data_IF_141535722718
#
_entry.id   IF_141535722718
#
_cell.length_a   1.000
_cell.length_b   1.000
_cell.length_c   1.000
_cell.angle_alpha   90.00
_cell.angle_beta   90.00
_cell.angle_gamma   90.00
#
_symmetry.space_group_name_H-M   'P 1'
#
loop_
_entity.id
_entity.type
_entity.pdbx_description
1 polymer ?
2 non-polymer ?
3 water ?
#
# COMPACT_ATOMS: atom_id res chain seq x y z
N UNK A 57 -2.63 3.29 -24.54
CA UNK A 57 -2.78 4.65 -25.15
C UNK A 57 -2.68 4.58 -26.67
N UNK A 58 -3.46 5.42 -27.34
CA UNK A 58 -3.46 5.46 -28.81
C UNK A 58 -4.53 4.57 -29.41
N UNK A 59 -4.20 3.96 -30.55
CA UNK A 59 -5.19 3.33 -31.43
C UNK A 59 -4.85 1.91 -31.92
N UNK A 60 -3.71 1.38 -31.51
CA UNK A 60 -3.37 -0.04 -31.73
C UNK A 60 -3.67 -0.83 -30.46
N UNK A 61 -4.62 -0.32 -29.68
CA UNK A 61 -4.82 -0.73 -28.29
C UNK A 61 -5.92 -1.77 -27.98
N UNK A 62 -6.76 -2.14 -28.96
CA UNK A 62 -7.77 -3.20 -28.73
C UNK A 62 -7.29 -4.65 -28.45
N UNK A 63 -6.01 -4.94 -28.63
CA UNK A 63 -5.50 -6.32 -28.49
C UNK A 63 -6.33 -7.17 -27.51
N UNK A 64 -6.54 -6.67 -26.30
CA UNK A 64 -7.51 -7.27 -25.37
C UNK A 64 -8.52 -6.21 -24.89
N UNK A 65 -8.42 -4.99 -25.43
CA UNK A 65 -9.37 -3.91 -25.16
C UNK A 65 -10.46 -3.83 -26.23
N UNK A 66 -10.75 -4.97 -26.87
CA UNK A 66 -11.90 -5.09 -27.72
C UNK A 66 -12.91 -6.03 -27.07
N UNK A 67 -12.55 -7.31 -26.96
CA UNK A 67 -13.45 -8.37 -26.46
C UNK A 67 -13.93 -8.16 -25.02
N UNK A 68 -13.33 -7.19 -24.34
CA UNK A 68 -13.77 -6.80 -23.00
C UNK A 68 -14.55 -5.49 -23.07
N UNK A 69 -13.83 -4.37 -23.19
CA UNK A 69 -14.40 -3.03 -23.07
C UNK A 69 -15.62 -2.82 -23.95
N UNK A 70 -15.56 -3.29 -25.19
CA UNK A 70 -16.73 -3.23 -26.07
C UNK A 70 -17.81 -4.02 -25.36
N UNK A 71 -18.65 -3.31 -24.62
CA UNK A 71 -19.50 -3.92 -23.58
C UNK A 71 -20.85 -3.21 -23.43
N UNK A 72 -21.79 -3.88 -22.79
CA UNK A 72 -23.18 -3.44 -22.87
C UNK A 72 -23.50 -2.34 -21.91
N UNK A 73 -23.29 -1.13 -22.39
CA UNK A 73 -23.87 0.05 -21.79
C UNK A 73 -25.36 0.00 -22.10
N UNK A 74 -26.13 -0.66 -21.24
CA UNK A 74 -27.58 -0.72 -21.38
C UNK A 74 -28.22 0.55 -20.84
N UNK A 75 -29.55 0.53 -20.59
CA UNK A 75 -30.27 1.75 -20.21
C UNK A 75 -29.80 2.38 -18.89
N UNK A 76 -29.89 1.64 -17.79
CA UNK A 76 -29.44 2.10 -16.48
C UNK A 76 -28.20 1.30 -16.06
N UNK A 77 -27.21 1.24 -16.95
CA UNK A 77 -25.95 0.53 -16.70
C UNK A 77 -24.79 1.34 -17.27
N UNK A 78 -24.13 2.12 -16.41
CA UNK A 78 -23.07 3.05 -16.86
C UNK A 78 -21.67 2.50 -16.57
N UNK A 79 -20.69 3.06 -17.28
CA UNK A 79 -19.32 2.60 -17.24
C UNK A 79 -18.38 3.72 -17.65
N UNK A 80 -17.09 3.56 -17.35
CA UNK A 80 -16.08 4.54 -17.80
C UNK A 80 -14.64 4.07 -17.52
N UNK A 81 -13.73 4.62 -18.31
CA UNK A 81 -12.31 4.22 -18.39
C UNK A 81 -11.41 4.85 -17.29
N UNK A 82 -10.11 5.05 -17.60
CA UNK A 82 -9.10 5.49 -16.58
C UNK A 82 -7.65 5.71 -17.07
N UNK A 83 -7.31 6.93 -17.43
CA UNK A 83 -5.95 7.30 -17.90
C UNK A 83 -4.88 7.13 -16.80
N UNK A 84 -3.96 6.17 -16.99
CA UNK A 84 -2.88 5.86 -16.04
C UNK A 84 -1.67 5.28 -16.79
N UNK A 85 -0.45 5.71 -16.45
CA UNK A 85 0.76 5.17 -17.13
C UNK A 85 1.92 4.93 -16.19
N UNK A 86 2.45 3.68 -16.21
CA UNK A 86 3.48 3.17 -15.28
C UNK A 86 4.78 2.70 -15.97
N UNK A 87 5.92 3.20 -15.48
CA UNK A 87 7.26 2.94 -16.09
C UNK A 87 7.93 1.59 -15.76
N UNK A 88 7.26 0.75 -15.00
CA UNK A 88 7.72 -0.63 -14.81
C UNK A 88 7.24 -1.55 -15.94
N UNK A 89 7.86 -2.73 -16.09
CA UNK A 89 7.35 -3.65 -17.09
C UNK A 89 5.91 -4.07 -16.77
N UNK A 90 5.09 -4.34 -17.81
CA UNK A 90 3.71 -4.73 -17.56
C UNK A 90 3.62 -6.03 -16.76
N UNK A 91 4.68 -6.84 -16.87
CA UNK A 91 4.83 -8.03 -16.04
C UNK A 91 4.96 -7.63 -14.58
N UNK A 92 5.91 -6.73 -14.28
CA UNK A 92 6.09 -6.16 -12.92
C UNK A 92 4.81 -5.48 -12.46
N UNK A 93 4.14 -4.82 -13.39
CA UNK A 93 2.86 -4.20 -13.09
C UNK A 93 1.86 -5.30 -12.73
N UNK A 94 1.78 -6.33 -13.55
CA UNK A 94 0.77 -7.39 -13.41
C UNK A 94 0.81 -8.10 -12.04
N UNK A 95 1.99 -8.44 -11.56
CA UNK A 95 2.12 -9.16 -10.29
C UNK A 95 1.40 -8.44 -9.14
N UNK A 96 1.77 -7.19 -8.92
CA UNK A 96 1.15 -6.32 -7.91
C UNK A 96 -0.37 -6.29 -8.02
N UNK A 97 -0.86 -6.30 -9.25
CA UNK A 97 -2.28 -6.12 -9.53
C UNK A 97 -2.97 -7.47 -9.51
N UNK A 98 -2.30 -8.48 -10.08
CA UNK A 98 -2.83 -9.83 -10.16
C UNK A 98 -3.43 -10.26 -8.83
N UNK A 99 -2.69 -9.99 -7.75
CA UNK A 99 -3.09 -10.35 -6.39
C UNK A 99 -4.52 -9.93 -6.09
N UNK A 100 -5.42 -10.89 -6.24
CA UNK A 100 -6.85 -10.72 -5.96
C UNK A 100 -7.14 -11.28 -4.56
N UNK A 101 -6.32 -12.24 -4.13
CA UNK A 101 -6.29 -12.69 -2.72
C UNK A 101 -6.38 -11.49 -1.78
N UNK A 102 -5.23 -10.86 -1.56
CA UNK A 102 -5.21 -9.58 -0.88
C UNK A 102 -5.43 -8.60 -1.99
N UNK A 103 -6.52 -7.83 -1.92
CA UNK A 103 -6.65 -6.63 -2.73
C UNK A 103 -5.89 -5.49 -2.08
N UNK A 104 -5.66 -5.64 -0.78
CA UNK A 104 -4.89 -4.68 -0.02
C UNK A 104 -3.53 -4.41 -0.63
N UNK A 105 -2.95 -5.41 -1.29
CA UNK A 105 -1.65 -5.24 -1.93
C UNK A 105 -1.40 -3.79 -2.38
N UNK A 106 -2.42 -3.16 -2.98
CA UNK A 106 -2.38 -1.75 -3.44
C UNK A 106 -3.75 -1.01 -3.38
N UNK A 107 -4.86 -1.75 -3.27
CA UNK A 107 -6.22 -1.17 -3.30
C UNK A 107 -6.66 -0.55 -1.97
N UNK A 108 -7.13 0.70 -2.02
CA UNK A 108 -7.38 1.55 -0.83
C UNK A 108 -8.72 1.36 -0.10
N UNK A 109 -8.74 1.82 1.17
CA UNK A 109 -9.94 1.83 2.02
C UNK A 109 -10.57 0.46 2.25
N UNK A 110 -9.78 -0.59 2.07
CA UNK A 110 -10.26 -1.96 2.15
C UNK A 110 -10.23 -2.34 3.62
N UNK A 111 -10.77 -3.50 3.96
CA UNK A 111 -10.51 -4.14 5.25
C UNK A 111 -10.28 -5.64 5.00
N UNK A 112 -10.25 -6.46 6.04
CA UNK A 112 -9.86 -7.88 5.88
C UNK A 112 -10.72 -8.61 4.84
N UNK A 113 -10.13 -9.57 4.09
CA UNK A 113 -10.85 -10.30 3.02
C UNK A 113 -10.48 -11.80 2.82
N UNK A 114 -11.50 -12.67 2.85
CA UNK A 114 -11.34 -14.13 2.72
C UNK A 114 -11.68 -14.64 1.30
N UNK A 115 -12.11 -15.90 1.18
CA UNK A 115 -12.55 -16.53 -0.10
C UNK A 115 -13.69 -17.55 0.12
N UNK A 116 -14.01 -18.38 -0.88
CA UNK A 116 -14.93 -19.53 -0.67
C UNK A 116 -14.44 -20.80 -1.35
N UNK A 117 -14.61 -21.95 -0.69
CA UNK A 117 -14.22 -23.25 -1.25
C UNK A 117 -15.11 -23.67 -2.42
N UNK A 121 -6.31 -15.78 -7.33
CA UNK A 121 -6.72 -16.85 -6.43
C UNK A 121 -7.28 -18.01 -7.25
N UNK A 122 -8.30 -17.74 -8.06
CA UNK A 122 -8.90 -18.73 -8.98
C UNK A 122 -9.93 -18.02 -9.85
N UNK A 123 -10.58 -18.77 -10.74
CA UNK A 123 -11.70 -18.26 -11.50
C UNK A 123 -12.95 -18.96 -10.99
N UNK A 124 -13.84 -18.19 -10.35
CA UNK A 124 -15.08 -18.73 -9.74
C UNK A 124 -15.06 -18.83 -8.20
N UNK A 125 -13.99 -18.33 -7.57
CA UNK A 125 -13.83 -18.34 -6.10
C UNK A 125 -14.13 -16.97 -5.52
N UNK A 126 -15.27 -16.85 -4.83
CA UNK A 126 -15.73 -15.62 -4.14
C UNK A 126 -14.78 -15.09 -3.06
N UNK A 127 -14.95 -13.80 -2.68
CA UNK A 127 -14.16 -13.14 -1.61
C UNK A 127 -15.05 -12.25 -0.72
N UNK A 128 -14.50 -11.73 0.37
CA UNK A 128 -15.29 -10.99 1.35
C UNK A 128 -14.64 -9.70 1.82
N UNK A 129 -14.32 -8.82 0.86
CA UNK A 129 -13.74 -7.53 1.18
C UNK A 129 -14.77 -6.62 1.84
N UNK A 130 -14.28 -5.60 2.54
CA UNK A 130 -15.09 -4.72 3.38
C UNK A 130 -14.34 -3.39 3.52
N UNK A 131 -15.09 -2.31 3.73
CA UNK A 131 -14.50 -0.97 3.70
C UNK A 131 -14.57 -0.31 5.07
N UNK A 135 -15.75 5.66 9.86
CA UNK A 135 -16.88 5.49 8.96
C UNK A 135 -18.02 4.78 9.70
N UNK A 136 -19.18 4.61 9.05
CA UNK A 136 -20.24 3.73 9.56
C UNK A 136 -20.19 2.26 9.06
N UNK A 137 -21.07 1.88 8.12
CA UNK A 137 -21.21 0.51 7.68
C UNK A 137 -21.30 0.38 6.15
N UNK A 138 -20.81 -0.75 5.65
CA UNK A 138 -20.96 -1.24 4.25
C UNK A 138 -19.85 -2.26 3.99
N UNK A 139 -20.19 -3.36 3.31
CA UNK A 139 -19.27 -4.51 3.08
C UNK A 139 -19.45 -5.24 1.71
N UNK A 140 -18.32 -5.52 1.05
CA UNK A 140 -18.31 -5.89 -0.37
C UNK A 140 -17.91 -7.35 -0.67
N UNK A 141 -18.73 -8.06 -1.46
CA UNK A 141 -18.46 -9.47 -1.75
C UNK A 141 -18.43 -9.75 -3.26
N UNK A 142 -17.27 -10.19 -3.76
CA UNK A 142 -16.96 -10.18 -5.20
C UNK A 142 -16.69 -11.58 -5.78
N UNK A 143 -16.53 -11.66 -7.10
CA UNK A 143 -16.08 -12.90 -7.78
C UNK A 143 -14.84 -12.64 -8.64
N UNK A 144 -14.34 -13.63 -9.36
CA UNK A 144 -13.18 -13.46 -10.25
C UNK A 144 -13.42 -14.21 -11.56
N UNK A 145 -14.37 -13.72 -12.34
CA UNK A 145 -14.81 -14.39 -13.56
C UNK A 145 -13.62 -14.67 -14.43
N UNK A 146 -12.79 -13.65 -14.63
CA UNK A 146 -11.65 -13.74 -15.52
C UNK A 146 -10.37 -13.38 -14.76
N UNK A 147 -9.47 -14.36 -14.67
CA UNK A 147 -8.11 -14.10 -14.25
C UNK A 147 -7.19 -14.55 -15.37
N UNK A 148 -7.08 -13.73 -16.42
CA UNK A 148 -6.16 -14.00 -17.53
C UNK A 148 -4.77 -13.52 -17.13
N UNK A 149 -3.83 -14.46 -17.07
CA UNK A 149 -2.45 -14.26 -16.53
C UNK A 149 -1.40 -13.93 -17.58
N UNK A 150 -1.72 -14.13 -18.86
CA UNK A 150 -0.79 -13.89 -19.96
C UNK A 150 -1.09 -12.50 -20.51
N UNK A 151 -2.32 -12.31 -20.97
CA UNK A 151 -2.80 -10.99 -21.31
C UNK A 151 -3.34 -10.47 -19.99
N UNK A 152 -2.57 -9.60 -19.36
CA UNK A 152 -2.90 -9.05 -18.05
C UNK A 152 -4.34 -8.57 -18.03
N UNK A 153 -5.25 -9.38 -17.50
CA UNK A 153 -6.64 -8.98 -17.35
C UNK A 153 -7.28 -9.62 -16.15
N UNK A 154 -7.78 -8.81 -15.23
CA UNK A 154 -8.71 -9.29 -14.20
C UNK A 154 -10.07 -8.58 -14.27
N UNK A 155 -11.13 -9.38 -14.21
CA UNK A 155 -12.49 -8.87 -13.99
C UNK A 155 -13.11 -9.60 -12.83
N UNK A 156 -14.05 -8.95 -12.16
CA UNK A 156 -14.63 -9.53 -10.99
C UNK A 156 -15.93 -8.80 -10.63
N UNK A 157 -16.99 -9.58 -10.40
CA UNK A 157 -18.30 -9.05 -10.06
C UNK A 157 -18.51 -9.07 -8.56
N UNK A 158 -19.37 -8.20 -8.06
CA UNK A 158 -19.59 -8.10 -6.64
C UNK A 158 -20.84 -8.87 -6.21
N UNK A 159 -21.03 -10.06 -6.77
CA UNK A 159 -22.13 -10.94 -6.39
C UNK A 159 -22.03 -11.30 -4.91
N UNK A 160 -23.17 -11.30 -4.23
CA UNK A 160 -23.22 -11.62 -2.81
C UNK A 160 -22.76 -10.49 -1.93
N UNK A 161 -22.76 -9.28 -2.47
CA UNK A 161 -22.40 -8.10 -1.69
C UNK A 161 -23.48 -7.70 -0.71
N UNK A 162 -23.10 -6.84 0.23
CA UNK A 162 -24.00 -6.31 1.28
C UNK A 162 -24.47 -4.89 0.98
N UNK A 163 -23.92 -4.31 -0.08
CA UNK A 163 -23.85 -2.85 -0.21
C UNK A 163 -24.83 -2.36 -1.24
N UNK A 164 -24.88 -1.04 -1.40
CA UNK A 164 -25.81 -0.43 -2.33
C UNK A 164 -25.45 -0.69 -3.79
N UNK A 165 -24.25 -0.26 -4.16
CA UNK A 165 -23.88 -0.11 -5.57
C UNK A 165 -23.91 -1.47 -6.28
N UNK A 166 -24.82 -1.58 -7.25
CA UNK A 166 -25.30 -2.86 -7.76
C UNK A 166 -24.33 -3.63 -8.66
N UNK A 167 -24.72 -3.91 -9.90
CA UNK A 167 -23.96 -4.82 -10.78
C UNK A 167 -22.56 -4.29 -11.07
N UNK A 168 -21.57 -5.18 -11.16
CA UNK A 168 -20.18 -4.77 -11.31
C UNK A 168 -19.36 -5.86 -12.00
N UNK A 169 -18.34 -5.41 -12.72
CA UNK A 169 -17.46 -6.27 -13.49
C UNK A 169 -16.23 -5.40 -13.80
N UNK A 170 -15.49 -5.06 -12.74
CA UNK A 170 -14.35 -4.15 -12.83
C UNK A 170 -13.18 -4.69 -13.67
N UNK A 171 -13.20 -4.45 -14.97
CA UNK A 171 -12.17 -4.97 -15.86
C UNK A 171 -10.90 -4.17 -15.72
N UNK A 172 -9.87 -4.78 -15.12
CA UNK A 172 -8.52 -4.19 -15.10
C UNK A 172 -7.61 -4.93 -16.08
N UNK A 173 -7.36 -4.31 -17.23
CA UNK A 173 -6.48 -4.89 -18.26
C UNK A 173 -5.21 -4.08 -18.40
N UNK A 174 -4.14 -4.75 -18.85
CA UNK A 174 -2.85 -4.11 -19.04
C UNK A 174 -2.19 -4.71 -20.28
N UNK A 183 -1.75 -2.09 -22.58
CA UNK A 183 -2.53 -0.90 -22.23
C UNK A 183 -3.23 -1.02 -20.88
N UNK A 184 -2.77 -0.21 -19.92
CA UNK A 184 -3.24 -0.21 -18.52
C UNK A 184 -4.54 0.58 -18.31
N UNK A 185 -5.68 -0.11 -18.22
CA UNK A 185 -6.99 0.54 -18.04
C UNK A 185 -7.92 -0.27 -17.14
N UNK A 186 -8.70 0.44 -16.32
CA UNK A 186 -9.72 -0.18 -15.47
C UNK A 186 -11.12 0.26 -15.90
N UNK A 187 -11.92 -0.68 -16.41
CA UNK A 187 -13.33 -0.38 -16.74
C UNK A 187 -14.22 -0.82 -15.59
N UNK A 188 -15.14 0.07 -15.22
CA UNK A 188 -16.08 -0.19 -14.15
C UNK A 188 -17.49 -0.17 -14.74
N UNK A 189 -18.40 -0.91 -14.12
CA UNK A 189 -19.81 -0.86 -14.48
C UNK A 189 -20.66 -0.85 -13.22
N UNK A 190 -21.68 -0.01 -13.22
CA UNK A 190 -22.53 0.14 -12.07
C UNK A 190 -23.95 0.26 -12.57
N UNK A 191 -24.80 -0.70 -12.18
CA UNK A 191 -26.22 -0.58 -12.41
C UNK A 191 -26.55 0.84 -12.04
N UNK A 192 -26.81 1.63 -13.08
CA UNK A 192 -26.81 3.08 -13.02
C UNK A 192 -27.41 3.68 -11.76
N UNK A 193 -28.47 3.04 -11.22
CA UNK A 193 -29.12 3.60 -10.03
C UNK A 193 -28.81 2.88 -8.71
N UNK A 194 -28.25 3.62 -7.76
CA UNK A 194 -28.32 3.37 -6.33
C UNK A 194 -29.54 4.03 -5.70
N UNK A 195 -30.60 4.23 -6.48
CA UNK A 195 -31.74 5.04 -6.03
C UNK A 195 -31.24 6.42 -5.65
N UNK A 196 -30.60 7.07 -6.62
CA UNK A 196 -29.92 8.34 -6.39
C UNK A 196 -29.63 9.00 -7.73
N UNK A 197 -28.60 9.84 -7.79
CA UNK A 197 -28.29 10.60 -9.01
C UNK A 197 -27.54 9.70 -10.01
N UNK A 198 -26.93 10.29 -11.02
CA UNK A 198 -25.99 9.60 -11.91
C UNK A 198 -24.68 10.35 -12.06
N UNK A 199 -24.65 11.66 -11.78
CA UNK A 199 -23.45 12.48 -11.92
C UNK A 199 -22.58 12.33 -10.66
N UNK A 200 -22.95 11.34 -9.85
CA UNK A 200 -22.44 11.10 -8.49
C UNK A 200 -22.04 9.64 -8.35
N UNK A 201 -22.91 8.77 -8.83
CA UNK A 201 -22.64 7.33 -8.92
C UNK A 201 -21.34 7.08 -9.69
N UNK A 202 -21.19 7.77 -10.83
CA UNK A 202 -19.95 7.72 -11.57
C UNK A 202 -18.82 8.34 -10.75
N UNK A 203 -19.04 9.54 -10.21
CA UNK A 203 -17.98 10.31 -9.57
C UNK A 203 -17.56 9.75 -8.21
N UNK A 204 -18.52 9.16 -7.49
CA UNK A 204 -18.24 8.47 -6.24
C UNK A 204 -17.22 7.35 -6.48
N UNK A 205 -17.55 6.45 -7.41
CA UNK A 205 -16.67 5.32 -7.69
C UNK A 205 -15.47 5.71 -8.55
N UNK A 206 -15.70 6.26 -9.74
CA UNK A 206 -14.58 6.63 -10.62
C UNK A 206 -13.41 7.28 -9.87
N UNK A 207 -13.71 7.99 -8.79
CA UNK A 207 -12.70 8.51 -7.89
C UNK A 207 -12.07 7.40 -7.05
N UNK A 208 -12.92 6.54 -6.50
CA UNK A 208 -12.45 5.36 -5.77
C UNK A 208 -11.52 4.60 -6.69
N UNK A 209 -12.01 4.25 -7.88
CA UNK A 209 -11.18 3.70 -8.94
C UNK A 209 -9.91 4.50 -9.02
N UNK A 210 -10.06 5.81 -9.16
CA UNK A 210 -8.93 6.68 -9.43
C UNK A 210 -7.85 6.40 -8.40
N UNK A 211 -8.24 6.38 -7.13
CA UNK A 211 -7.27 6.31 -6.03
C UNK A 211 -6.46 5.04 -6.11
N UNK A 212 -7.14 3.94 -6.43
CA UNK A 212 -6.52 2.62 -6.43
C UNK A 212 -5.45 2.46 -7.49
N UNK A 213 -5.80 2.71 -8.74
CA UNK A 213 -4.85 2.54 -9.82
C UNK A 213 -3.72 3.51 -9.55
N UNK A 214 -4.04 4.66 -8.99
CA UNK A 214 -2.98 5.58 -8.53
C UNK A 214 -2.14 4.93 -7.42
N UNK A 215 -2.83 4.20 -6.55
CA UNK A 215 -2.17 3.32 -5.57
C UNK A 215 -1.46 2.09 -6.18
N UNK A 216 -1.99 1.56 -7.28
CA UNK A 216 -1.26 0.56 -8.08
C UNK A 216 0.08 1.16 -8.46
N UNK A 217 0.03 2.29 -9.16
CA UNK A 217 1.24 2.93 -9.68
C UNK A 217 2.30 3.08 -8.60
N UNK A 218 1.95 3.70 -7.48
CA UNK A 218 2.96 3.97 -6.45
C UNK A 218 3.81 2.75 -6.13
N UNK A 219 3.14 1.64 -5.81
CA UNK A 219 3.77 0.47 -5.18
C UNK A 219 4.73 -0.28 -6.09
N UNK A 220 4.62 -0.01 -7.39
CA UNK A 220 5.62 -0.43 -8.34
C UNK A 220 6.40 0.80 -8.79
N UNK A 221 7.67 0.61 -9.17
CA UNK A 221 8.55 1.75 -9.45
C UNK A 221 8.28 2.36 -10.83
N UNK A 222 7.02 2.69 -11.07
CA UNK A 222 6.65 3.59 -12.15
C UNK A 222 7.16 4.98 -11.84
N UNK A 223 7.00 5.39 -10.58
CA UNK A 223 7.52 6.66 -10.08
C UNK A 223 7.45 6.74 -8.56
N UNK B 56 21.46 -28.43 -12.62
CA UNK B 56 22.09 -27.07 -12.50
C UNK B 56 23.44 -27.18 -11.81
N UNK B 57 24.13 -26.03 -11.69
CA UNK B 57 25.41 -25.87 -11.01
C UNK B 57 25.26 -26.02 -9.51
N UNK B 58 25.44 -27.26 -9.02
CA UNK B 58 25.07 -27.64 -7.65
C UNK B 58 25.05 -26.52 -6.62
N UNK B 59 26.21 -25.95 -6.39
CA UNK B 59 26.39 -24.99 -5.30
C UNK B 59 26.14 -23.59 -5.85
N UNK B 60 24.87 -23.21 -5.81
CA UNK B 60 24.41 -21.94 -6.38
C UNK B 60 24.30 -20.86 -5.31
N UNK B 61 24.76 -19.67 -5.67
CA UNK B 61 24.67 -18.50 -4.80
C UNK B 61 25.31 -17.34 -5.53
N UNK B 62 24.60 -16.19 -5.61
CA UNK B 62 25.23 -15.04 -6.24
C UNK B 62 26.55 -14.73 -5.54
N UNK B 63 27.50 -14.22 -6.32
CA UNK B 63 28.74 -13.65 -5.77
C UNK B 63 28.49 -12.49 -4.83
N UNK B 64 27.27 -11.95 -4.80
CA UNK B 64 26.91 -10.85 -3.90
C UNK B 64 26.59 -11.35 -2.50
N UNK B 65 25.61 -12.26 -2.44
CA UNK B 65 25.05 -12.78 -1.19
C UNK B 65 26.06 -13.22 -0.15
N UNK B 66 27.33 -13.29 -0.53
CA UNK B 66 28.39 -13.46 0.44
C UNK B 66 28.23 -12.44 1.54
N UNK B 67 28.34 -11.16 1.18
CA UNK B 67 28.38 -10.07 2.19
C UNK B 67 27.03 -9.55 2.72
N UNK B 68 25.92 -10.14 2.28
CA UNK B 68 24.62 -9.78 2.84
C UNK B 68 24.15 -10.84 3.87
N UNK B 69 24.93 -11.91 4.02
CA UNK B 69 24.57 -13.01 4.92
C UNK B 69 25.61 -13.18 6.00
N UNK B 70 26.89 -13.03 5.65
CA UNK B 70 27.92 -12.77 6.64
C UNK B 70 27.32 -11.79 7.64
N UNK B 71 27.29 -12.22 8.90
CA UNK B 71 26.83 -11.38 10.01
C UNK B 71 27.93 -11.35 11.07
N UNK B 72 27.87 -10.32 11.91
CA UNK B 72 28.90 -10.11 12.93
C UNK B 72 28.78 -11.24 13.92
N UNK B 73 29.91 -11.87 14.24
CA UNK B 73 29.90 -12.92 15.24
C UNK B 73 29.10 -12.33 16.40
N UNK B 74 28.14 -13.11 16.88
CA UNK B 74 27.10 -12.64 17.80
C UNK B 74 26.93 -13.52 19.03
N UNK B 75 27.54 -13.13 20.17
CA UNK B 75 27.48 -13.86 21.44
C UNK B 75 26.07 -14.09 21.99
N UNK B 76 25.35 -12.99 22.24
CA UNK B 76 23.96 -13.03 22.71
C UNK B 76 22.98 -13.09 21.53
N UNK B 77 23.51 -13.29 20.32
CA UNK B 77 22.77 -13.20 19.06
C UNK B 77 22.60 -14.55 18.31
N UNK B 78 21.41 -14.76 17.75
CA UNK B 78 21.12 -15.99 17.02
C UNK B 78 21.29 -15.76 15.52
N UNK B 79 20.90 -16.75 14.71
CA UNK B 79 20.98 -16.65 13.23
C UNK B 79 20.67 -17.98 12.54
N UNK B 80 20.05 -17.89 11.36
CA UNK B 80 19.77 -19.08 10.51
C UNK B 80 19.16 -18.75 9.15
N UNK B 81 19.85 -19.16 8.09
CA UNK B 81 19.45 -18.88 6.69
C UNK B 81 18.28 -19.77 6.19
N UNK B 82 18.07 -19.85 4.86
CA UNK B 82 16.97 -20.64 4.24
C UNK B 82 17.22 -20.99 2.77
N UNK B 83 16.52 -22.01 2.26
CA UNK B 83 16.69 -22.49 0.90
C UNK B 83 15.32 -22.60 0.23
N UNK B 84 14.58 -21.48 0.20
CA UNK B 84 13.26 -21.42 -0.44
C UNK B 84 13.34 -20.95 -1.88
N UNK B 85 12.44 -21.45 -2.74
CA UNK B 85 12.44 -21.17 -4.18
C UNK B 85 11.04 -21.08 -4.80
N UNK B 86 11.00 -20.59 -6.04
CA UNK B 86 9.76 -20.41 -6.77
C UNK B 86 9.98 -20.33 -8.29
N UNK B 87 9.03 -20.88 -9.05
CA UNK B 87 9.15 -20.92 -10.50
C UNK B 87 8.67 -19.61 -11.19
N UNK B 88 9.40 -18.50 -11.02
CA UNK B 88 9.09 -17.26 -11.78
C UNK B 88 10.37 -16.43 -12.04
N UNK B 89 10.28 -15.39 -12.90
CA UNK B 89 11.49 -14.61 -13.10
C UNK B 89 11.84 -13.80 -11.87
N UNK B 90 13.13 -13.67 -11.57
CA UNK B 90 13.61 -13.03 -10.34
C UNK B 90 13.00 -11.65 -10.15
N UNK B 91 13.01 -10.82 -11.22
CA UNK B 91 12.40 -9.49 -11.15
C UNK B 91 10.95 -9.62 -10.70
N UNK B 92 10.24 -10.55 -11.34
CA UNK B 92 8.82 -10.79 -11.09
C UNK B 92 8.50 -11.31 -9.68
N UNK B 93 9.47 -11.93 -9.00
CA UNK B 93 9.27 -12.37 -7.61
C UNK B 93 9.73 -11.25 -6.70
N UNK B 94 10.94 -10.79 -6.96
CA UNK B 94 11.46 -9.56 -6.39
C UNK B 94 10.38 -8.47 -6.27
N UNK B 95 9.49 -8.40 -7.26
CA UNK B 95 8.39 -7.42 -7.24
C UNK B 95 7.77 -7.25 -5.86
N UNK B 96 7.24 -8.35 -5.31
CA UNK B 96 6.38 -8.30 -4.12
C UNK B 96 7.13 -8.02 -2.85
N UNK B 97 8.33 -8.58 -2.74
CA UNK B 97 9.16 -8.41 -1.54
C UNK B 97 9.47 -6.92 -1.28
N UNK B 98 9.68 -6.17 -2.36
CA UNK B 98 10.02 -4.74 -2.29
C UNK B 98 9.09 -3.90 -1.39
N UNK B 99 7.81 -4.26 -1.35
CA UNK B 99 6.80 -3.59 -0.53
C UNK B 99 7.21 -3.46 0.95
N UNK B 100 7.66 -2.28 1.30
CA UNK B 100 8.09 -1.94 2.66
C UNK B 100 6.94 -1.24 3.36
N UNK B 101 6.12 -0.54 2.56
CA UNK B 101 4.87 0.08 3.02
C UNK B 101 3.86 -0.91 3.68
N UNK B 102 3.52 -1.98 2.98
CA UNK B 102 2.65 -3.05 3.56
C UNK B 102 3.30 -4.42 3.39
N UNK B 103 4.02 -4.89 4.43
CA UNK B 103 4.61 -6.21 4.33
C UNK B 103 3.52 -7.29 4.29
N UNK B 104 2.30 -6.91 4.68
CA UNK B 104 1.15 -7.79 4.61
C UNK B 104 0.85 -8.23 3.16
N UNK B 105 1.48 -7.62 2.17
CA UNK B 105 1.41 -8.19 0.81
C UNK B 105 1.87 -9.65 0.87
N UNK B 106 2.90 -9.94 1.68
CA UNK B 106 3.35 -11.32 1.89
C UNK B 106 3.64 -11.71 3.35
N UNK B 107 4.01 -10.77 4.20
CA UNK B 107 4.40 -11.13 5.57
C UNK B 107 3.21 -11.52 6.43
N UNK B 108 3.27 -12.74 6.95
CA UNK B 108 2.28 -13.24 7.89
C UNK B 108 2.24 -12.50 9.22
N UNK B 109 1.05 -12.54 9.83
CA UNK B 109 0.83 -12.10 11.20
C UNK B 109 0.94 -10.57 11.38
N UNK B 110 0.95 -9.82 10.29
CA UNK B 110 1.12 -8.38 10.36
C UNK B 110 -0.25 -7.68 10.29
N UNK B 111 -0.66 -7.06 11.38
CA UNK B 111 -1.96 -6.42 11.46
C UNK B 111 -1.97 -5.07 10.74
N UNK B 112 -0.80 -4.43 10.61
CA UNK B 112 -0.72 -3.11 10.01
C UNK B 112 0.72 -2.72 9.68
N UNK B 113 0.90 -1.88 8.66
CA UNK B 113 2.19 -1.27 8.42
C UNK B 113 2.14 0.10 7.73
N UNK B 114 2.79 1.05 8.38
CA UNK B 114 2.53 2.45 8.17
C UNK B 114 3.84 3.08 7.70
N UNK B 115 4.01 4.38 7.93
CA UNK B 115 5.28 5.06 7.65
C UNK B 115 5.46 6.25 8.59
N UNK B 116 6.72 6.54 8.95
CA UNK B 116 7.05 7.69 9.77
C UNK B 116 8.39 8.27 9.37
N UNK B 121 8.83 5.47 -0.23
CA UNK B 121 9.69 5.24 0.93
C UNK B 121 11.09 4.84 0.48
N UNK B 122 12.07 5.41 1.18
CA UNK B 122 13.46 5.32 0.80
C UNK B 122 14.21 4.49 1.84
N UNK B 123 15.55 4.56 1.79
CA UNK B 123 16.38 3.98 2.85
C UNK B 123 16.28 4.78 4.14
N UNK B 124 16.38 4.10 5.26
CA UNK B 124 16.37 4.76 6.57
C UNK B 124 15.02 5.36 6.96
N UNK B 125 13.98 5.07 6.16
CA UNK B 125 12.60 5.52 6.44
C UNK B 125 11.86 4.47 7.25
N UNK B 126 11.88 4.63 8.57
CA UNK B 126 11.44 3.59 9.49
C UNK B 126 10.08 3.00 9.14
N UNK B 127 9.85 1.78 9.60
CA UNK B 127 8.57 1.10 9.46
C UNK B 127 7.85 0.89 10.80
N UNK B 128 6.51 0.85 10.72
CA UNK B 128 5.67 0.61 11.89
C UNK B 128 4.82 -0.63 11.69
N UNK B 129 4.75 -1.47 12.74
CA UNK B 129 4.04 -2.76 12.69
C UNK B 129 3.56 -3.28 14.05
N UNK B 130 2.28 -3.61 14.14
CA UNK B 130 1.76 -4.24 15.31
C UNK B 130 1.29 -5.62 14.96
N UNK B 131 1.44 -6.54 15.91
CA UNK B 131 1.24 -7.96 15.66
C UNK B 131 1.10 -8.70 16.99
N UNK B 136 -1.03 -11.01 19.84
CA UNK B 136 -1.25 -9.63 19.43
C UNK B 136 -0.80 -8.66 20.51
N UNK B 137 -1.04 -7.37 20.27
CA UNK B 137 -0.69 -6.31 21.20
C UNK B 137 0.82 -6.36 21.44
N UNK B 138 1.57 -6.10 20.37
CA UNK B 138 3.03 -6.08 20.40
C UNK B 138 3.55 -5.51 19.07
N UNK B 139 4.09 -4.29 19.12
CA UNK B 139 4.53 -3.63 17.90
C UNK B 139 6.06 -3.61 17.80
N UNK B 140 6.55 -4.05 16.65
CA UNK B 140 7.97 -3.97 16.33
C UNK B 140 8.38 -2.51 16.19
N UNK B 141 9.58 -2.26 15.67
CA UNK B 141 9.96 -0.94 15.17
C UNK B 141 11.01 -1.09 14.08
N UNK B 142 10.61 -1.56 12.90
CA UNK B 142 11.56 -1.87 11.82
C UNK B 142 12.01 -0.61 11.10
N UNK B 143 13.05 -0.75 10.27
CA UNK B 143 13.62 0.37 9.50
C UNK B 143 14.22 -0.16 8.21
N UNK B 144 14.01 0.59 7.12
CA UNK B 144 14.56 0.18 5.81
C UNK B 144 16.06 0.52 5.75
N UNK B 145 16.90 -0.52 5.74
CA UNK B 145 18.35 -0.33 5.80
C UNK B 145 19.10 -0.69 4.51
N UNK B 146 18.48 -1.45 3.59
CA UNK B 146 19.10 -1.71 2.26
C UNK B 146 18.05 -1.81 1.16
N UNK B 147 18.23 -1.01 0.10
CA UNK B 147 17.33 -1.01 -1.05
C UNK B 147 18.08 -0.92 -2.39
N UNK B 148 18.81 -2.00 -2.72
CA UNK B 148 19.24 -2.22 -4.10
C UNK B 148 18.07 -2.87 -4.82
N UNK B 149 18.03 -2.70 -6.15
CA UNK B 149 16.89 -3.12 -6.93
C UNK B 149 17.21 -3.91 -8.21
N UNK B 150 18.49 -4.04 -8.55
CA UNK B 150 18.91 -4.96 -9.59
C UNK B 150 19.26 -6.32 -8.97
N UNK B 151 19.93 -6.31 -7.81
CA UNK B 151 20.29 -7.54 -7.09
C UNK B 151 19.22 -7.95 -6.08
N UNK B 152 18.09 -7.26 -6.13
CA UNK B 152 16.90 -7.71 -5.42
C UNK B 152 17.14 -7.87 -3.91
N UNK B 153 18.25 -7.32 -3.43
CA UNK B 153 18.59 -7.42 -2.03
C UNK B 153 17.61 -6.51 -1.29
N UNK B 154 17.26 -6.92 -0.07
CA UNK B 154 16.46 -6.12 0.86
C UNK B 154 16.83 -6.50 2.28
N UNK B 155 16.57 -5.58 3.22
CA UNK B 155 16.98 -5.72 4.61
C UNK B 155 16.30 -4.70 5.52
N UNK B 156 16.03 -5.10 6.77
CA UNK B 156 15.48 -4.20 7.80
C UNK B 156 15.85 -4.62 9.22
N UNK B 157 16.18 -3.64 10.05
CA UNK B 157 16.46 -3.85 11.45
C UNK B 157 15.29 -3.37 12.30
N UNK B 158 14.87 -4.18 13.27
CA UNK B 158 14.03 -3.67 14.35
C UNK B 158 14.82 -2.63 15.16
N UNK B 159 14.26 -1.43 15.32
CA UNK B 159 14.92 -0.34 16.03
C UNK B 159 14.18 -0.03 17.37
N UNK B 160 14.04 -1.06 18.18
CA UNK B 160 13.49 -0.95 19.52
C UNK B 160 11.98 -0.91 19.51
N UNK B 161 11.37 -1.64 20.44
CA UNK B 161 9.92 -1.73 20.51
C UNK B 161 9.43 -2.35 21.79
N UNK B 162 8.14 -2.65 21.82
CA UNK B 162 7.54 -3.31 22.97
C UNK B 162 7.30 -4.76 22.61
N UNK B 163 8.39 -5.49 22.45
CA UNK B 163 8.36 -6.95 22.28
C UNK B 163 9.74 -7.55 22.57
N UNK B 164 9.80 -8.89 22.65
CA UNK B 164 11.09 -9.57 22.80
C UNK B 164 11.66 -9.94 21.45
N UNK B 165 12.87 -9.47 21.21
CA UNK B 165 13.64 -9.87 20.03
C UNK B 165 15.02 -9.25 20.13
N UNK B 166 15.07 -8.02 20.65
CA UNK B 166 16.31 -7.27 20.82
C UNK B 166 16.70 -6.75 19.45
N UNK B 167 17.94 -6.95 19.03
CA UNK B 167 18.39 -6.47 17.72
C UNK B 167 18.12 -7.45 16.57
N UNK B 168 16.85 -7.71 16.26
CA UNK B 168 16.55 -8.51 15.08
C UNK B 168 17.03 -7.68 13.91
N UNK B 169 17.66 -8.32 12.93
CA UNK B 169 18.17 -7.61 11.73
C UNK B 169 18.01 -8.48 10.48
N UNK B 170 17.23 -8.00 9.51
CA UNK B 170 16.78 -8.83 8.37
C UNK B 170 17.58 -8.58 7.09
N UNK B 171 17.68 -9.62 6.26
CA UNK B 171 18.20 -9.51 4.89
C UNK B 171 17.61 -10.67 4.06
N UNK B 172 16.65 -10.37 3.18
CA UNK B 172 16.01 -11.41 2.35
C UNK B 172 16.53 -11.43 0.91
N UNK B 173 17.84 -11.20 0.71
CA UNK B 173 18.46 -11.19 -0.62
C UNK B 173 17.89 -12.23 -1.57
N UNK B 174 17.48 -11.79 -2.74
CA UNK B 174 17.04 -12.71 -3.77
C UNK B 174 18.22 -13.12 -4.65
N UNK B 175 18.42 -14.44 -4.75
CA UNK B 175 19.30 -15.06 -5.73
C UNK B 175 18.48 -14.99 -7.03
N UNK B 176 18.53 -16.00 -7.90
CA UNK B 176 18.06 -15.83 -9.27
C UNK B 176 17.37 -17.06 -9.87
N UNK B 177 16.33 -16.77 -10.66
CA UNK B 177 15.54 -17.78 -11.41
C UNK B 177 15.07 -18.91 -10.52
N UNK B 183 14.79 -18.24 -6.12
CA UNK B 183 15.56 -18.54 -4.91
C UNK B 183 15.47 -17.39 -3.89
N UNK B 184 14.45 -17.38 -3.03
CA UNK B 184 14.40 -16.34 -1.99
C UNK B 184 14.97 -16.89 -0.71
N UNK B 185 15.96 -16.15 -0.21
CA UNK B 185 16.80 -16.60 0.87
C UNK B 185 17.04 -15.41 1.81
N UNK B 186 16.74 -15.64 3.09
CA UNK B 186 16.93 -14.64 4.14
C UNK B 186 17.59 -15.29 5.33
N UNK B 187 18.44 -14.51 6.00
CA UNK B 187 19.00 -14.90 7.29
C UNK B 187 18.43 -13.96 8.34
N UNK B 188 18.11 -14.49 9.52
CA UNK B 188 17.33 -13.75 10.52
C UNK B 188 18.17 -13.08 11.64
N UNK B 189 19.01 -13.85 12.31
CA UNK B 189 19.99 -13.32 13.27
C UNK B 189 19.53 -12.27 14.28
N UNK B 190 18.64 -12.63 15.20
CA UNK B 190 18.23 -11.72 16.30
C UNK B 190 19.13 -11.89 17.54
N UNK B 191 18.58 -11.73 18.75
CA UNK B 191 19.36 -11.65 19.99
C UNK B 191 18.72 -12.49 21.09
N UNK B 192 19.40 -13.58 21.46
CA UNK B 192 18.86 -14.60 22.37
C UNK B 192 18.37 -14.03 23.71
N UNK B 193 17.08 -14.22 24.03
CA UNK B 193 16.47 -13.71 25.26
C UNK B 193 16.85 -14.42 26.58
N UNK B 194 16.62 -13.74 27.71
CA UNK B 194 16.47 -14.34 29.04
C UNK B 194 15.18 -15.15 29.20
N UNK B 195 14.07 -14.56 28.74
CA UNK B 195 12.72 -15.13 28.90
C UNK B 195 12.41 -16.30 27.99
N UNK B 196 13.39 -16.70 27.17
CA UNK B 196 13.34 -17.92 26.38
C UNK B 196 14.75 -18.55 26.32
N UNK B 197 14.85 -19.72 25.68
CA UNK B 197 16.16 -20.34 25.47
C UNK B 197 16.83 -19.64 24.31
N UNK B 198 17.77 -20.33 23.65
CA UNK B 198 18.36 -19.90 22.37
C UNK B 198 18.16 -20.92 21.27
N UNK B 199 17.53 -22.04 21.61
CA UNK B 199 17.13 -23.08 20.65
C UNK B 199 15.63 -23.24 20.66
N UNK B 200 14.98 -22.66 21.68
CA UNK B 200 13.56 -22.40 21.66
C UNK B 200 13.30 -21.22 20.74
N UNK B 201 14.17 -20.22 20.81
CA UNK B 201 14.05 -18.95 20.09
C UNK B 201 14.53 -19.16 18.64
N UNK B 202 15.74 -19.69 18.51
CA UNK B 202 16.30 -20.03 17.19
C UNK B 202 15.40 -20.98 16.35
N UNK B 203 14.44 -21.66 16.99
CA UNK B 203 13.41 -22.37 16.23
C UNK B 203 12.17 -21.49 16.03
N UNK B 204 11.80 -20.71 17.05
CA UNK B 204 10.57 -19.92 16.98
C UNK B 204 10.75 -18.60 16.27
N UNK B 205 11.98 -18.29 15.87
CA UNK B 205 12.27 -17.16 14.99
C UNK B 205 12.45 -17.64 13.55
N UNK B 206 12.30 -18.94 13.32
CA UNK B 206 12.54 -19.54 11.99
C UNK B 206 11.30 -20.07 11.25
N UNK B 207 10.21 -20.31 11.96
CA UNK B 207 9.01 -20.85 11.34
C UNK B 207 8.33 -19.69 10.67
N UNK B 208 8.25 -18.58 11.39
CA UNK B 208 7.81 -17.32 10.80
C UNK B 208 8.44 -17.14 9.43
N UNK B 209 9.75 -17.32 9.33
CA UNK B 209 10.48 -17.25 8.07
C UNK B 209 10.10 -18.40 7.18
N UNK B 210 10.14 -19.62 7.72
CA UNK B 210 9.69 -20.80 6.95
C UNK B 210 8.29 -20.58 6.39
N UNK B 211 7.47 -19.84 7.12
CA UNK B 211 6.10 -19.56 6.74
C UNK B 211 5.95 -18.22 6.01
N UNK B 212 6.94 -17.35 6.14
CA UNK B 212 6.89 -16.03 5.50
C UNK B 212 7.02 -16.11 4.00
N UNK B 213 8.11 -16.70 3.56
CA UNK B 213 8.53 -16.65 2.18
C UNK B 213 7.91 -17.79 1.41
N UNK B 214 7.22 -18.67 2.13
CA UNK B 214 6.35 -19.67 1.51
C UNK B 214 5.01 -19.05 1.18
N UNK B 215 4.57 -18.14 2.05
CA UNK B 215 3.41 -17.30 1.80
C UNK B 215 3.71 -16.27 0.72
N UNK B 216 5.00 -15.95 0.55
CA UNK B 216 5.49 -15.19 -0.60
C UNK B 216 5.35 -16.08 -1.81
N UNK B 217 6.02 -17.23 -1.77
CA UNK B 217 6.15 -18.11 -2.94
C UNK B 217 4.94 -19.00 -3.23
N UNK B 218 3.81 -18.77 -2.56
CA UNK B 218 2.54 -19.37 -3.01
C UNK B 218 2.22 -18.70 -4.32
N UNK B 219 2.26 -17.37 -4.28
CA UNK B 219 1.76 -16.52 -5.34
C UNK B 219 2.50 -16.86 -6.61
N UNK B 220 3.76 -16.44 -6.68
CA UNK B 220 4.59 -16.65 -7.85
C UNK B 220 5.27 -18.01 -7.68
N UNK B 221 4.93 -18.88 -8.63
CA UNK B 221 4.62 -20.29 -8.40
C UNK B 221 5.71 -21.37 -8.14
N UNK B 222 5.32 -22.62 -8.43
CA UNK B 222 6.24 -23.66 -8.86
C UNK B 222 5.98 -23.87 -10.34
N UNK C 57 8.52 13.02 12.03
CA UNK C 57 9.48 11.90 12.24
C UNK C 57 10.84 12.34 12.75
N UNK C 58 11.33 13.44 12.16
CA UNK C 58 12.75 13.80 12.20
C UNK C 58 13.28 13.67 10.79
N UNK C 59 12.61 14.41 9.89
CA UNK C 59 12.74 14.23 8.46
C UNK C 59 14.13 14.63 7.94
N UNK C 60 14.21 14.91 6.64
CA UNK C 60 15.41 15.52 6.08
C UNK C 60 15.54 16.96 6.60
N UNK C 61 14.51 17.77 6.37
CA UNK C 61 14.49 19.15 6.88
C UNK C 61 13.21 19.48 7.61
N UNK C 62 12.99 18.86 8.76
CA UNK C 62 11.89 19.27 9.63
C UNK C 62 12.20 20.60 10.31
N UNK C 63 11.97 21.71 9.59
CA UNK C 63 12.34 23.05 10.08
C UNK C 63 11.15 24.04 10.15
N UNK C 64 10.37 24.11 9.07
CA UNK C 64 9.06 24.77 9.07
C UNK C 64 7.99 23.72 9.43
N UNK C 65 8.37 22.45 9.31
CA UNK C 65 7.53 21.33 9.69
C UNK C 65 7.50 21.15 11.19
N UNK C 66 8.42 21.82 11.87
CA UNK C 66 8.62 21.69 13.30
C UNK C 66 7.38 22.09 14.09
N UNK C 67 7.26 23.39 14.38
CA UNK C 67 6.15 23.92 15.17
C UNK C 67 4.80 23.45 14.64
N UNK C 68 4.67 23.32 13.33
CA UNK C 68 3.43 22.83 12.77
C UNK C 68 3.21 21.35 13.11
N UNK C 69 3.81 20.45 12.32
CA UNK C 69 3.53 19.00 12.40
C UNK C 69 3.68 18.40 13.79
N UNK C 70 4.30 19.17 14.68
CA UNK C 70 4.21 18.93 16.10
C UNK C 70 2.80 19.24 16.58
N UNK C 71 2.02 18.20 16.86
CA UNK C 71 0.68 18.35 17.41
C UNK C 71 0.64 17.68 18.77
N UNK C 72 -0.23 18.20 19.64
CA UNK C 72 -0.42 17.65 20.98
C UNK C 72 -1.37 16.46 20.86
N UNK C 73 -0.98 15.30 21.40
CA UNK C 73 -1.87 14.15 21.48
C UNK C 73 -2.92 14.46 22.54
N UNK C 74 -3.85 13.54 22.77
CA UNK C 74 -4.72 13.61 23.93
C UNK C 74 -5.38 12.28 24.26
N UNK C 75 -6.34 12.29 25.19
CA UNK C 75 -7.17 11.12 25.52
C UNK C 75 -8.14 10.71 24.39
N UNK C 76 -8.66 11.68 23.64
CA UNK C 76 -9.42 11.37 22.41
C UNK C 76 -8.77 11.94 21.12
N UNK C 77 -7.74 12.77 21.28
CA UNK C 77 -7.11 13.48 20.15
C UNK C 77 -5.91 12.69 19.56
N UNK C 78 -5.79 12.69 18.23
CA UNK C 78 -4.79 11.87 17.51
C UNK C 78 -4.13 12.61 16.34
N UNK C 79 -3.20 11.96 15.62
CA UNK C 79 -2.45 12.59 14.51
C UNK C 79 -1.38 11.63 13.93
N UNK C 80 -0.87 11.96 12.72
CA UNK C 80 0.13 11.10 12.03
C UNK C 80 0.89 11.78 10.85
N UNK C 81 1.91 11.11 10.32
CA UNK C 81 2.81 11.67 9.28
C UNK C 81 2.53 11.10 7.87
N UNK C 82 3.39 11.41 6.89
CA UNK C 82 3.25 10.93 5.47
C UNK C 82 4.56 11.02 4.63
N UNK C 83 4.61 10.25 3.55
CA UNK C 83 5.73 10.30 2.57
C UNK C 83 5.21 10.51 1.13
N UNK C 84 5.26 11.75 0.66
CA UNK C 84 4.95 12.07 -0.75
C UNK C 84 5.64 13.33 -1.28
N UNK C 85 6.61 13.12 -2.17
CA UNK C 85 7.49 14.15 -2.67
C UNK C 85 7.33 14.31 -4.17
N UNK C 86 7.67 15.51 -4.66
CA UNK C 86 7.55 15.83 -6.08
C UNK C 86 8.81 16.54 -6.59
N UNK C 87 9.18 16.27 -7.84
CA UNK C 87 10.43 16.76 -8.43
C UNK C 87 10.27 18.05 -9.22
N UNK C 88 9.03 18.41 -9.57
CA UNK C 88 8.79 19.74 -10.11
C UNK C 88 9.12 20.75 -8.98
N UNK C 89 9.49 21.97 -9.35
CA UNK C 89 9.83 22.93 -8.31
C UNK C 89 8.75 23.07 -7.24
N UNK C 90 9.12 23.55 -6.04
CA UNK C 90 8.23 23.61 -4.88
C UNK C 90 7.14 24.64 -5.03
N UNK C 91 7.51 25.79 -5.55
CA UNK C 91 6.58 26.90 -5.77
C UNK C 91 5.56 26.55 -6.85
N UNK C 92 5.95 25.65 -7.74
CA UNK C 92 5.04 25.10 -8.74
C UNK C 92 4.06 24.14 -8.08
N UNK C 93 4.47 23.51 -6.97
CA UNK C 93 3.59 22.64 -6.19
C UNK C 93 2.69 23.46 -5.28
N UNK C 94 3.29 24.44 -4.60
CA UNK C 94 2.56 25.35 -3.72
C UNK C 94 1.39 25.95 -4.48
N UNK C 95 1.69 26.35 -5.72
CA UNK C 95 0.68 26.81 -6.66
C UNK C 95 -0.64 26.08 -6.47
N UNK C 96 -0.61 24.75 -6.55
CA UNK C 96 -1.83 23.94 -6.40
C UNK C 96 -2.26 23.77 -4.94
N UNK C 97 -1.32 23.82 -4.01
CA UNK C 97 -1.66 23.62 -2.58
C UNK C 97 -2.07 24.93 -1.94
N UNK C 98 -2.47 25.90 -2.77
CA UNK C 98 -2.86 27.27 -2.33
C UNK C 98 -4.32 27.61 -2.67
N UNK C 99 -4.91 26.88 -3.62
CA UNK C 99 -6.24 27.23 -4.13
C UNK C 99 -7.29 26.28 -3.55
N UNK C 100 -7.53 26.42 -2.25
CA UNK C 100 -8.63 25.74 -1.54
C UNK C 100 -9.62 25.06 -2.47
N UNK C 104 -10.36 22.68 -4.49
CA UNK C 104 -10.57 21.26 -4.16
C UNK C 104 -9.26 20.49 -4.00
N UNK C 105 -9.39 19.31 -3.37
CA UNK C 105 -8.37 18.25 -3.34
C UNK C 105 -7.40 18.34 -4.53
N UNK C 131 -18.82 16.47 -0.45
CA UNK C 131 -17.86 15.64 0.28
C UNK C 131 -17.10 14.71 -0.66
N UNK C 132 -17.15 13.41 -0.36
CA UNK C 132 -16.91 12.36 -1.34
C UNK C 132 -18.16 11.49 -1.41
N UNK C 133 -19.28 12.00 -0.89
CA UNK C 133 -20.57 11.31 -0.83
C UNK C 133 -20.50 9.96 -0.07
N UNK C 134 -21.26 8.95 -0.50
CA UNK C 134 -21.16 7.58 0.03
C UNK C 134 -22.19 7.29 1.11
N UNK C 135 -21.93 7.82 2.31
CA UNK C 135 -22.87 7.75 3.42
C UNK C 135 -24.07 8.65 3.07
N UNK C 136 -25.25 8.41 3.70
CA UNK C 136 -26.44 9.22 3.35
C UNK C 136 -26.26 10.74 3.42
N UNK C 137 -25.59 11.22 4.47
CA UNK C 137 -25.32 12.65 4.65
C UNK C 137 -23.83 12.92 4.53
N UNK C 138 -23.47 14.21 4.49
CA UNK C 138 -22.10 14.68 4.32
C UNK C 138 -21.95 16.14 4.77
N UNK C 139 -21.32 16.37 5.93
CA UNK C 139 -21.14 17.73 6.47
C UNK C 139 -19.66 18.03 6.75
N UNK C 140 -19.28 19.31 6.67
CA UNK C 140 -18.00 19.80 7.19
C UNK C 140 -18.09 21.27 7.62
N UNK C 141 -17.07 21.73 8.35
CA UNK C 141 -17.05 23.10 8.91
C UNK C 141 -15.60 23.61 8.98
N UNK C 142 -14.96 23.72 7.82
CA UNK C 142 -13.52 24.02 7.68
C UNK C 142 -13.17 25.46 7.97
N UNK C 143 -11.86 25.75 8.10
CA UNK C 143 -11.35 27.10 8.37
C UNK C 143 -9.84 27.20 8.16
N UNK C 144 -9.36 28.33 7.61
CA UNK C 144 -7.90 28.61 7.51
C UNK C 144 -7.37 29.38 8.72
N UNK C 145 -6.31 28.82 9.33
CA UNK C 145 -5.68 29.40 10.49
C UNK C 145 -4.26 29.88 10.23
N UNK C 146 -3.59 29.32 9.22
CA UNK C 146 -2.26 29.79 8.81
C UNK C 146 -2.22 29.96 7.30
N UNK C 147 -1.55 31.02 6.82
CA UNK C 147 -1.26 31.17 5.38
C UNK C 147 0.12 31.84 5.20
N UNK C 148 1.09 31.08 4.71
CA UNK C 148 2.48 31.56 4.61
C UNK C 148 3.00 31.35 3.20
N UNK C 149 3.06 32.43 2.43
CA UNK C 149 3.48 32.34 1.03
C UNK C 149 5.00 32.20 0.86
N UNK C 150 5.76 32.84 1.74
CA UNK C 150 7.21 32.92 1.61
C UNK C 150 7.89 31.60 1.95
N UNK C 151 7.37 30.92 2.97
CA UNK C 151 7.91 29.63 3.42
C UNK C 151 7.02 28.43 3.11
N UNK C 152 5.79 28.65 2.62
CA UNK C 152 4.88 27.56 2.17
C UNK C 152 4.07 26.81 3.25
N UNK C 153 3.17 27.46 4.01
CA UNK C 153 2.36 26.74 5.00
C UNK C 153 0.87 27.15 5.15
N UNK C 154 -0.01 26.17 4.97
CA UNK C 154 -1.48 26.33 5.00
C UNK C 154 -2.15 25.36 5.99
N UNK C 155 -2.61 25.87 7.13
CA UNK C 155 -3.18 25.00 8.15
C UNK C 155 -4.71 24.96 8.11
N UNK C 156 -5.27 23.83 7.65
CA UNK C 156 -6.71 23.60 7.70
C UNK C 156 -7.13 23.44 9.16
N UNK C 157 -8.45 23.43 9.38
CA UNK C 157 -9.03 23.23 10.72
C UNK C 157 -10.54 23.05 10.59
N UNK C 158 -11.20 22.63 11.67
CA UNK C 158 -12.65 22.42 11.63
C UNK C 158 -13.37 23.18 12.74
N UNK C 159 -14.68 23.37 12.53
CA UNK C 159 -15.57 23.99 13.49
C UNK C 159 -16.90 23.23 13.53
N UNK C 167 -13.15 17.83 15.10
CA UNK C 167 -11.91 18.56 15.30
C UNK C 167 -10.94 18.04 14.27
N UNK C 168 -10.42 18.94 13.44
CA UNK C 168 -9.31 18.64 12.55
C UNK C 168 -8.34 19.80 12.74
N UNK C 169 -7.11 19.65 12.27
CA UNK C 169 -6.14 20.74 12.33
C UNK C 169 -5.03 20.37 11.36
N UNK C 170 -5.44 20.07 10.14
CA UNK C 170 -4.54 19.70 9.06
C UNK C 170 -3.47 20.77 8.86
N UNK C 171 -2.22 20.33 8.70
CA UNK C 171 -1.11 21.22 8.34
C UNK C 171 -0.43 20.64 7.13
N UNK C 172 0.07 21.51 6.25
CA UNK C 172 0.77 21.07 5.03
C UNK C 172 2.06 21.82 4.72
N UNK C 173 3.13 21.09 4.45
CA UNK C 173 4.42 21.74 4.21
C UNK C 173 5.11 21.27 2.93
N UNK C 174 6.24 21.90 2.63
CA UNK C 174 7.04 21.61 1.46
C UNK C 174 8.53 21.54 1.83
N UNK C 180 16.51 17.91 -6.91
CA UNK C 180 16.36 19.06 -7.81
C UNK C 180 14.95 19.68 -7.82
N UNK C 181 14.06 19.22 -6.93
CA UNK C 181 12.66 19.69 -6.90
C UNK C 181 12.12 20.03 -5.52
N UNK C 182 11.28 19.14 -4.96
CA UNK C 182 10.46 19.44 -3.77
C UNK C 182 10.13 18.22 -2.92
N UNK C 183 9.76 18.48 -1.67
CA UNK C 183 9.29 17.47 -0.72
C UNK C 183 7.87 17.93 -0.30
N UNK C 184 7.05 17.00 0.22
CA UNK C 184 5.70 17.31 0.76
C UNK C 184 5.27 16.34 1.88
N UNK C 185 5.41 16.79 3.13
CA UNK C 185 5.07 15.99 4.30
C UNK C 185 3.57 16.22 4.59
N UNK C 186 3.01 15.51 5.58
CA UNK C 186 1.63 15.78 6.01
C UNK C 186 1.29 15.33 7.43
N UNK C 187 0.38 16.08 8.06
CA UNK C 187 -0.08 15.79 9.41
C UNK C 187 -1.34 16.59 9.74
N UNK C 188 -2.03 16.15 10.78
CA UNK C 188 -3.36 16.60 11.09
C UNK C 188 -3.62 16.38 12.58
N UNK C 189 -4.89 16.32 12.99
CA UNK C 189 -5.27 16.00 14.35
C UNK C 189 -6.66 15.39 14.27
N UNK C 190 -7.18 14.78 15.33
CA UNK C 190 -8.55 14.22 15.20
C UNK C 190 -9.23 13.75 16.49
N UNK C 191 -10.32 13.01 16.31
CA UNK C 191 -11.19 12.61 17.39
C UNK C 191 -11.62 11.14 17.20
N UNK C 192 -11.70 10.41 18.30
CA UNK C 192 -12.25 9.05 18.32
C UNK C 192 -13.54 9.06 19.14
N UNK C 193 -14.63 9.59 18.58
CA UNK C 193 -15.86 9.62 19.35
C UNK C 193 -16.52 8.25 19.34
N UNK C 194 -16.83 7.69 20.52
CA UNK C 194 -17.40 6.35 20.66
C UNK C 194 -18.12 5.85 19.41
N UNK C 195 -17.60 4.75 18.85
CA UNK C 195 -18.04 4.26 17.55
C UNK C 195 -17.01 3.43 16.80
N UNK C 196 -15.72 3.66 17.07
CA UNK C 196 -14.62 2.94 16.38
C UNK C 196 -13.31 2.83 17.23
N UNK C 197 -12.17 2.63 16.57
CA UNK C 197 -10.84 2.60 17.21
C UNK C 197 -9.83 3.31 16.29
N UNK C 198 -8.75 3.81 16.88
CA UNK C 198 -7.71 4.56 16.12
C UNK C 198 -7.15 3.81 14.90
N UNK C 199 -7.06 2.47 14.99
CA UNK C 199 -6.62 1.61 13.87
C UNK C 199 -7.75 1.29 12.88
N UNK C 200 -8.67 2.23 12.76
CA UNK C 200 -9.70 2.25 11.73
C UNK C 200 -9.85 3.69 11.24
N UNK C 201 -9.90 4.63 12.20
CA UNK C 201 -10.04 6.07 11.98
C UNK C 201 -8.78 6.75 11.45
N UNK C 202 -7.70 6.64 12.20
CA UNK C 202 -6.44 7.22 11.78
C UNK C 202 -5.92 6.42 10.59
N UNK C 203 -6.58 5.30 10.28
CA UNK C 203 -6.39 4.53 9.02
C UNK C 203 -7.61 4.69 8.08
N UNK C 204 -8.49 5.63 8.45
CA UNK C 204 -9.63 6.06 7.67
C UNK C 204 -9.42 7.54 7.30
N UNK C 205 -8.66 8.25 8.14
CA UNK C 205 -8.19 9.59 7.84
C UNK C 205 -6.73 9.56 7.33
N UNK C 206 -6.11 8.37 7.40
CA UNK C 206 -4.77 8.15 6.83
C UNK C 206 -4.88 7.94 5.34
N UNK C 207 -5.70 6.97 4.94
CA UNK C 207 -5.65 6.47 3.57
C UNK C 207 -6.06 7.53 2.61
N UNK C 208 -6.89 8.47 3.06
CA UNK C 208 -7.34 9.54 2.19
C UNK C 208 -6.18 10.48 1.84
N UNK C 209 -5.35 10.86 2.82
CA UNK C 209 -4.26 11.82 2.53
C UNK C 209 -3.35 11.35 1.42
N UNK C 210 -2.94 10.10 1.46
CA UNK C 210 -2.16 9.58 0.35
C UNK C 210 -2.92 9.85 -0.95
N UNK C 211 -4.23 9.61 -0.95
CA UNK C 211 -5.01 9.83 -2.18
C UNK C 211 -5.28 11.32 -2.42
N UNK C 212 -4.63 12.17 -1.64
CA UNK C 212 -4.78 13.60 -1.79
C UNK C 212 -3.46 14.24 -2.15
N UNK C 213 -2.39 13.81 -1.50
CA UNK C 213 -1.05 14.18 -1.94
C UNK C 213 -0.57 13.34 -3.11
N UNK C 214 -1.35 12.35 -3.53
CA UNK C 214 -0.98 11.58 -4.71
C UNK C 214 -1.56 12.28 -5.93
N UNK C 215 -2.80 12.76 -5.78
CA UNK C 215 -3.44 13.70 -6.73
C UNK C 215 -2.57 14.91 -7.14
N UNK C 216 -1.70 15.36 -6.23
CA UNK C 216 -0.85 16.55 -6.40
C UNK C 216 0.41 16.27 -7.24
N UNK C 217 0.98 15.08 -7.08
CA UNK C 217 2.15 14.67 -7.85
C UNK C 217 1.84 14.51 -9.36
N UNK C 218 0.75 13.83 -9.69
CA UNK C 218 0.33 13.74 -11.10
C UNK C 218 0.31 15.11 -11.78
N UNK C 219 -0.18 16.13 -11.07
CA UNK C 219 -0.39 17.47 -11.63
C UNK C 219 0.93 18.20 -11.76
N UNK C 220 1.99 17.63 -11.22
CA UNK C 220 3.34 18.16 -11.37
C UNK C 220 4.33 16.99 -11.52
N UNK C 221 4.34 16.42 -12.73
CA UNK C 221 5.07 15.18 -12.99
C UNK C 221 6.54 15.21 -12.57
N UNK C 222 7.01 14.02 -12.19
CA UNK C 222 8.32 13.82 -11.61
C UNK C 222 8.25 14.10 -10.12
X LIG D 1 -14.94 15.45 -20.70
X LIG D 1 -15.35 16.80 -20.82
X LIG D 1 -14.13 15.09 -21.93
X LIG D 1 -14.59 15.97 -22.96
X LIG D 1 -12.63 15.30 -21.69
X LIG D 1 -11.80 14.30 -22.33
X LIG E 1 -4.57 12.65 -27.37
X LIG E 1 -3.75 13.05 -28.48
X LIG E 1 -3.76 12.89 -26.11
X LIG E 1 -2.37 12.59 -26.44
X LIG E 1 -3.96 14.35 -25.65
X LIG E 1 -3.29 14.63 -24.41
X LIG F 1 -13.74 13.90 -12.42
X LIG F 1 -13.76 13.02 -11.28
X LIG F 1 -13.81 15.39 -11.99
X LIG F 1 -12.59 16.10 -12.22
X LIG F 1 -14.91 16.13 -12.76
X LIG F 1 -15.09 17.46 -12.24
X LIG G 1 -0.30 12.52 -34.57
X LIG G 1 0.19 12.15 -33.26
X LIG G 1 0.63 13.57 -35.15
X LIG G 1 1.43 12.98 -36.20
X LIG G 1 -0.17 14.77 -35.67
X LIG G 1 0.68 15.84 -36.12
X LIG H 1 -24.66 9.10 -26.15
X LIG H 1 -25.36 9.80 -27.20
X LIG H 1 -23.17 9.38 -26.21
X LIG H 1 -22.96 10.75 -25.82
X LIG H 1 -22.42 8.42 -25.27
X LIG H 1 -21.43 9.10 -24.52
X LIG I 1 4.33 -0.74 -22.38
X LIG I 1 5.15 0.24 -21.70
X LIG I 1 2.84 -0.53 -22.09
X LIG I 1 2.05 -1.73 -22.30
X LIG I 1 2.27 0.52 -23.04
X LIG I 1 2.16 -0.03 -24.36
X LIG J 1 8.51 1.61 -24.83
X LIG J 1 9.14 2.52 -23.90
X LIG J 1 7.01 1.54 -24.53
X LIG J 1 6.35 0.48 -25.24
X LIG J 1 6.39 2.88 -24.91
X LIG J 1 6.82 3.87 -23.95
X LIG K 1 26.82 -21.91 21.69
X LIG K 1 27.48 -23.12 22.04
X LIG K 1 27.05 -21.61 20.21
X LIG K 1 27.56 -22.80 19.57
X LIG K 1 25.77 -21.14 19.52
X LIG K 1 25.64 -21.75 18.24
X LIG L 1 34.64 -14.56 4.67
X LIG L 1 34.47 -14.39 6.08
X LIG L 1 36.09 -14.23 4.28
X LIG L 1 36.95 -15.32 4.64
X LIG L 1 36.22 -13.94 2.77
X LIG L 1 37.57 -14.10 2.30
X LIG M 1 24.78 -19.31 26.90
X LIG M 1 24.09 -19.64 25.68
X LIG M 1 24.68 -17.81 27.19
X LIG M 1 25.23 -17.08 26.07
X LIG M 1 25.39 -17.43 28.51
X LIG M 1 26.66 -16.80 28.31
X LIG N 1 28.31 6.67 -10.98
X LIG N 1 29.28 6.21 -10.02
X LIG N 1 28.46 8.16 -11.30
X LIG N 1 27.34 8.57 -12.10
X LIG N 1 28.48 9.07 -10.07
X LIG N 1 28.74 10.45 -10.42
X LIG O 1 -22.73 8.06 24.20
X LIG O 1 -23.13 8.03 22.83
X LIG O 1 -23.85 7.48 25.08
X LIG O 1 -23.98 6.04 24.88
X LIG O 1 -23.57 7.84 26.54
X LIG O 1 -24.10 6.84 27.41
#
# INVERSE_FOLDING_TARGET
MGSSHHHHHSSGENLYFQGHMRSPVQLQHGSDATNGFHTLQPHDQTDGPIKRVCLTRGMHVPEHVAMHHTHDVGPDQCCSSVVQMIHAPPESVWALVRRFDNPKVYKNFIRQCRIVQGDGLHVGDLREVMVVSGLPAVSSTERLEILDEERHVISFSVVGGDHRLKNYRSVTTLHASDDEGTVVVESYIVDVPPGNTEEETLSFVDTIVRCNLQSLARSTNRQ
MGSSHHHHHSSGENLYFQGHMRSPVQLQHGSDATNGFHTLQPHDQTDGPIKRVCLTRGMHVPEHVAMHHTHDVGPDQCCSSVVQMIHAPPESVWALVRRFDNPKVYKNFIRQCRIVQGDGLHVGDLREVMVVSGLPAVSSTERLEILDEERHVISFSVVGGDHRLKNYRSVTTLHASDDEGTVVVESYIVDVPPGNTEEETLSFVDTIVRCNLQSLARSTNRQ
MGSSHHHHHSSGENLYFQGHMRSPVQLQHGSDATNGFHTLQPHDQTDGPIKRVCLTRGMHVPEHVAMHHTHDVGPDQCCSSVVQMIHAPPESVWALVRRFDNPKVYKNFIRQCRIVQGDGLHVGDLREVMVVSGLPAVSSTERLEILDEERHVISFSVVGGDHRLKNYRSVTTLHASDDEGTVVVESYIVDVPPGNTEEETLSFVDTIVRCNLQSLARSTNRQ
GOL C1 O1 C2 O2 C3 O3
GOL C1 O1 C2 O2 C3 O3
GOL C1 O1 C2 O2 C3 O3
GOL C1 O1 C2 O2 C3 O3
GOL C1 O1 C2 O2 C3 O3
GOL C1 O1 C2 O2 C3 O3
GOL C1 O1 C2 O2 C3 O3
GOL C1 O1 C2 O2 C3 O3
GOL C1 O1 C2 O2 C3 O3
GOL C1 O1 C2 O2 C3 O3
GOL C1 O1 C2 O2 C3 O3
GOL C1 O1 C2 O2 C3 O3
#
